data_IF_646803496544
#
_entry.id   IF_646803496544
#
_cell.length_a   1.000
_cell.length_b   1.000
_cell.length_c   1.000
_cell.angle_alpha   90.00
_cell.angle_beta   90.00
_cell.angle_gamma   90.00
#
_symmetry.space_group_name_H-M   'P 1'
#
loop_
_entity.id
_entity.type
_entity.pdbx_description
1 polymer ?
#
# COMPACT_ATOMS: atom_id res chain seq x y z
N UNK A 1 7.81 -40.09 -14.26
CA UNK A 1 7.76 -39.52 -15.62
C UNK A 1 7.10 -37.68 -14.77
N UNK A 2 7.94 -36.90 -15.24
CA UNK A 2 7.70 -35.39 -15.25
C UNK A 2 6.50 -34.50 -16.46
N UNK A 3 5.64 -34.49 -16.19
CA UNK A 3 4.83 -34.19 -17.28
C UNK A 3 5.81 -32.80 -17.83
N UNK A 4 5.59 -32.39 -19.66
CA UNK A 4 6.20 -31.47 -19.98
C UNK A 4 4.96 -30.34 -20.01
N UNK A 5 5.16 -29.25 -19.61
CA UNK A 5 4.47 -28.08 -19.62
C UNK A 5 4.14 -26.64 -19.05
N UNK A 6 4.52 -26.77 -17.92
CA UNK A 6 4.55 -25.77 -17.37
C UNK A 6 6.16 -25.41 -17.12
N UNK A 7 6.28 -23.72 -17.97
CA UNK A 7 6.96 -23.28 -18.18
C UNK A 7 7.01 -22.22 -16.25
N UNK A 8 7.41 -22.68 -15.39
CA UNK A 8 7.06 -21.95 -14.19
C UNK A 8 8.64 -20.93 -15.00
N UNK A 9 7.92 -19.76 -14.65
CA UNK A 9 8.33 -18.28 -14.43
C UNK A 9 9.39 -18.88 -13.01
N UNK A 10 10.41 -18.69 -13.25
CA UNK A 10 11.15 -18.67 -11.70
C UNK A 10 12.37 -17.81 -12.18
N UNK A 11 12.14 -16.65 -11.31
CA UNK A 11 13.18 -15.57 -10.94
C UNK A 11 13.57 -16.16 -9.68
N UNK A 12 13.24 -16.75 -8.73
CA UNK A 12 13.87 -17.07 -6.95
C UNK A 12 14.47 -18.29 -7.18
N UNK A 13 14.07 -19.15 -7.59
CA UNK A 13 14.66 -20.66 -7.76
C UNK A 13 16.09 -21.00 -7.12
N UNK A 14 16.77 -20.26 -7.88
CA UNK A 14 18.20 -20.18 -7.47
C UNK A 14 18.68 -19.56 -6.26
N UNK A 15 18.14 -18.77 -6.02
CA UNK A 15 18.00 -18.44 -4.26
C UNK A 15 17.48 -18.98 -3.08
N UNK A 16 16.57 -19.95 -3.79
CA UNK A 16 15.96 -20.82 -2.74
C UNK A 16 15.82 -22.30 -2.88
N UNK A 17 17.87 -22.98 -2.53
CA UNK A 17 18.23 -24.19 -2.61
C UNK A 17 18.13 -24.76 -1.10
N UNK A 18 17.04 -24.98 -0.42
CA UNK A 18 16.49 -25.12 0.95
C UNK A 18 15.50 -25.29 1.90
N UNK A 19 15.14 -25.48 2.60
CA UNK A 19 13.63 -25.18 3.48
C UNK A 19 13.61 -24.13 3.50
N UNK A 20 12.38 -23.56 2.46
CA UNK A 20 11.51 -22.29 3.37
C UNK A 20 11.30 -21.89 1.75
N UNK A 21 11.48 -22.12 0.83
CA UNK A 21 11.71 -21.82 0.03
C UNK A 21 10.50 -21.65 -0.88
N UNK A 22 9.25 -22.04 -0.62
CA UNK A 22 8.01 -21.44 -0.79
C UNK A 22 8.16 -19.50 -0.04
N UNK A 23 8.52 -19.31 1.14
CA UNK A 23 9.09 -18.30 1.47
C UNK A 23 9.52 -17.15 0.58
N UNK A 24 10.42 -17.80 -0.04
CA UNK A 24 11.29 -17.01 -0.88
C UNK A 24 10.31 -16.44 -2.28
N UNK A 25 9.44 -17.16 -2.62
CA UNK A 25 8.59 -17.04 -3.38
C UNK A 25 7.45 -15.99 -3.25
N UNK A 26 6.82 -16.30 -1.84
CA UNK A 26 6.36 -14.83 -1.34
C UNK A 26 6.83 -13.68 -1.74
N UNK A 27 8.02 -13.70 -1.33
CA UNK A 27 8.68 -12.12 -1.00
C UNK A 27 9.03 -12.13 -2.37
N UNK A 28 9.61 -12.53 -3.35
CA UNK A 28 9.37 -12.21 -4.82
C UNK A 28 7.90 -11.52 -5.42
N UNK A 29 7.13 -12.14 -5.00
CA UNK A 29 5.93 -11.62 -5.03
C UNK A 29 5.26 -10.95 -4.91
N UNK A 30 5.67 -10.27 -3.29
CA UNK A 30 5.29 -9.40 -2.82
C UNK A 30 6.35 -7.79 -3.55
N UNK A 31 7.62 -8.64 -4.15
CA UNK A 31 8.17 -7.24 -4.47
C UNK A 31 7.62 -7.03 -5.88
N UNK A 32 7.15 -7.54 -6.66
CA UNK A 32 6.40 -7.36 -8.00
C UNK A 32 5.04 -6.71 -7.80
N UNK A 33 4.79 -7.51 -6.86
CA UNK A 33 3.28 -6.76 -6.44
C UNK A 33 2.81 -5.29 -6.05
N UNK A 34 4.21 -5.27 -5.36
CA UNK A 34 4.44 -3.86 -4.59
C UNK A 34 4.75 -2.49 -5.06
N UNK A 35 5.39 -3.06 -6.46
CA UNK A 35 5.99 -2.04 -7.73
C UNK A 35 4.77 -2.09 -8.95
N UNK A 36 4.32 -3.07 -8.88
CA UNK A 36 2.91 -3.09 -10.06
C UNK A 36 1.38 -2.05 -9.63
N UNK A 37 1.74 -2.02 -7.64
CA UNK A 37 0.43 -1.52 -7.08
C UNK A 37 0.95 -0.01 -7.40
N UNK A 38 2.13 0.51 -6.85
CA UNK A 38 2.61 1.44 -6.63
C UNK A 38 2.55 1.98 -8.21
N UNK A 39 2.77 1.75 -8.98
CA UNK A 39 2.88 2.08 -10.87
C UNK A 39 1.67 2.30 -11.36
N UNK A 40 0.81 1.69 -10.53
CA UNK A 40 -1.33 1.89 -10.88
C UNK A 40 -1.38 2.44 -10.29
N UNK A 41 -1.26 3.32 -8.39
CA UNK A 41 -1.48 4.57 -8.00
C UNK A 41 -1.59 5.58 -8.33
N UNK A 42 -0.04 5.54 -8.63
CA UNK A 42 0.70 7.15 -9.53
C UNK A 42 0.07 6.93 -10.75
N UNK A 43 -0.47 6.68 -11.57
CA UNK A 43 -0.88 6.69 -13.01
C UNK A 43 -2.61 6.58 -13.00
N UNK A 44 -3.16 5.84 -11.48
CA UNK A 44 -4.75 6.43 -11.42
C UNK A 44 -4.38 7.96 -10.49
N UNK A 45 -3.70 8.68 -9.89
CA UNK A 45 -3.61 9.71 -9.36
C UNK A 45 -3.44 10.98 -10.20
N UNK A 46 -2.68 10.42 -11.49
CA UNK A 46 -2.63 11.49 -12.55
C UNK A 46 -3.69 11.70 -13.21
N UNK A 47 -4.57 10.19 -13.61
CA UNK A 47 -5.39 10.32 -14.40
C UNK A 47 -6.63 11.39 -13.51
N UNK A 48 -6.73 11.04 -12.26
CA UNK A 48 -7.51 12.13 -11.72
C UNK A 48 -7.20 13.37 -11.08
N UNK A 49 -6.14 13.83 -11.77
CA UNK A 49 -5.36 15.19 -12.03
C UNK A 49 -4.86 15.85 -11.38
N UNK A 50 -4.01 14.72 -10.18
CA UNK A 50 -2.95 15.26 -9.52
C UNK A 50 -1.34 14.18 -9.96
N UNK A 51 -0.97 14.67 -10.84
CA UNK A 51 0.54 14.43 -10.95
C UNK A 51 1.67 14.31 -9.68
N UNK A 52 2.32 13.74 -9.78
CA UNK A 52 3.78 13.97 -8.98
C UNK A 52 3.67 13.60 -7.82
N UNK A 53 2.50 12.86 -7.02
CA UNK A 53 2.26 12.24 -5.75
C UNK A 53 3.25 10.68 -6.04
N UNK A 54 4.03 10.59 -4.93
CA UNK A 54 4.99 9.32 -4.83
C UNK A 54 3.31 8.28 -3.76
N UNK A 55 4.03 7.35 -3.86
CA UNK A 55 2.88 5.94 -3.74
C UNK A 55 2.48 6.14 -1.81
N UNK A 56 3.46 7.04 -1.33
CA UNK A 56 3.78 7.79 0.10
C UNK A 56 2.39 8.60 0.17
N UNK A 57 2.67 9.70 -0.52
CA UNK A 57 1.41 10.71 -0.60
C UNK A 57 0.11 9.91 -0.99
N UNK A 58 0.40 9.18 -1.71
CA UNK A 58 -0.87 8.57 -1.86
C UNK A 58 -2.01 7.60 -0.85
N UNK A 59 -1.31 7.59 -0.58
CA UNK A 59 -1.46 6.48 0.93
C UNK A 59 -2.17 7.32 2.33
N UNK A 60 -0.91 8.03 2.35
CA UNK A 60 -1.19 9.22 3.76
C UNK A 60 -2.72 9.32 3.59
N UNK A 61 -3.12 10.34 1.70
CA UNK A 61 -4.05 10.95 1.83
C UNK A 61 -5.34 9.87 1.82
N UNK A 62 -5.48 9.15 1.27
CA UNK A 62 -6.56 8.07 1.22
C UNK A 62 -6.50 7.60 2.90
N UNK A 63 -5.51 7.49 3.83
CA UNK A 63 -5.52 7.07 4.50
C UNK A 63 -6.36 8.44 5.84
N UNK A 64 -6.01 9.30 5.48
CA UNK A 64 -6.92 10.49 6.15
C UNK A 64 -8.01 11.06 5.63
N UNK A 65 -8.40 9.99 4.59
CA UNK A 65 -9.67 10.14 4.02
C UNK A 65 -10.57 9.44 4.59
N UNK A 66 -10.35 7.95 4.84
CA UNK A 66 -10.94 7.22 5.67
C UNK A 66 -11.87 7.73 6.88
N UNK A 67 -13.49 7.05 6.89
CA UNK A 67 -13.94 7.35 7.67
C UNK A 67 -13.94 8.78 8.43
N UNK A 68 -13.85 9.72 7.66
CA UNK A 68 -13.70 11.13 7.45
C UNK A 68 -13.47 11.62 9.16
N UNK A 69 -12.35 10.64 9.51
CA UNK A 69 -12.00 10.93 11.17
C UNK A 69 -10.83 11.97 11.01
N UNK A 70 -10.39 12.45 11.79
CA UNK A 70 -9.21 13.52 12.14
C UNK A 70 -8.24 12.65 12.60
N UNK A 71 -6.98 12.02 11.99
CA UNK A 71 -5.81 11.45 12.44
C UNK A 71 -5.12 12.19 13.06
N UNK A 72 -3.90 11.75 13.73
CA UNK A 72 -2.89 12.51 14.04
C UNK A 72 -1.58 11.27 12.77
N UNK A 73 -0.17 12.70 13.06
CA UNK A 73 0.94 11.69 12.29
C UNK A 73 0.79 10.39 12.85
N UNK A 74 1.14 10.21 14.16
CA UNK A 74 1.40 8.42 14.31
C UNK A 74 0.15 7.93 14.21
N UNK A 75 -0.89 7.82 14.59
CA UNK A 75 -2.24 7.15 13.72
C UNK A 75 -2.15 6.64 12.39
N UNK A 76 -1.82 7.57 11.63
CA UNK A 76 -1.47 7.44 9.84
C UNK A 76 0.07 6.36 9.96
N UNK A 77 0.79 6.67 10.44
CA UNK A 77 1.69 6.19 10.40
C UNK A 77 2.02 4.54 10.90
N UNK A 78 0.80 4.37 12.10
CA UNK A 78 0.26 3.15 12.77
C UNK A 78 -0.62 2.33 11.59
N UNK A 79 -1.44 2.59 10.87
CA UNK A 79 -2.28 2.42 10.29
C UNK A 79 -1.74 1.63 8.98
N UNK A 80 -0.50 2.34 8.27
CA UNK A 80 0.39 2.33 7.08
C UNK A 80 1.72 1.21 7.24
N UNK A 81 1.72 1.14 8.78
CA UNK A 81 2.83 0.13 9.29
C UNK A 81 4.20 0.79 8.82
N UNK A 82 4.63 1.88 8.61
CA UNK A 82 5.37 2.91 9.06
C UNK A 82 6.15 3.35 10.42
N UNK A 83 7.40 3.09 9.89
CA UNK A 83 8.36 3.38 11.30
C UNK A 83 9.11 4.32 11.51
N UNK A 84 9.50 4.90 10.25
CA UNK A 84 10.17 6.23 10.05
C UNK A 84 8.68 7.31 9.73
N UNK A 85 8.63 7.72 11.41
CA UNK A 85 7.73 9.07 11.19
C UNK A 85 7.68 9.93 10.50
N UNK A 86 9.38 10.39 10.26
CA UNK A 86 9.38 11.94 9.26
C UNK A 86 9.24 11.61 7.77
N UNK A 87 9.12 10.24 7.05
CA UNK A 87 8.74 10.14 5.63
C UNK A 87 7.00 10.24 5.74
N UNK A 88 6.20 9.92 6.70
CA UNK A 88 4.80 10.15 6.75
C UNK A 88 4.56 11.57 6.89
N UNK A 89 5.33 12.42 7.78
CA UNK A 89 4.93 13.95 7.95
C UNK A 89 5.87 14.87 6.83
N UNK A 90 6.40 14.07 5.75
CA UNK A 90 7.14 14.80 4.50
C UNK A 90 5.79 15.01 3.71
N UNK A 91 5.37 13.43 2.98
CA UNK A 91 3.85 13.39 2.53
C UNK A 91 2.68 14.16 3.36
N UNK A 92 2.26 14.36 4.69
CA UNK A 92 2.22 15.25 5.20
C UNK A 92 1.69 16.65 5.05
N UNK A 93 3.18 17.21 5.05
CA UNK A 93 3.41 18.89 5.05
C UNK A 93 3.45 19.24 3.14
N UNK A 94 3.48 18.12 2.48
CA UNK A 94 3.07 18.25 0.73
C UNK A 94 1.57 18.46 0.27
N UNK A 95 0.90 17.19 0.97
CA UNK A 95 -0.53 17.43 0.91
C UNK A 95 -0.90 18.33 1.37
N UNK A 96 -0.97 19.15 2.63
CA UNK A 96 -1.30 20.54 3.55
C UNK A 96 -0.43 21.91 2.09
N UNK A 97 0.44 21.53 1.66
CA UNK A 97 0.58 22.78 0.69
C UNK A 97 -0.08 22.47 -0.69
N UNK A 98 -0.43 21.60 -1.41
CA UNK A 98 -1.48 21.24 -2.12
C UNK A 98 -2.95 20.88 -2.11
N UNK A 99 -3.30 21.58 -0.85
CA UNK A 99 -4.39 22.06 -0.11
C UNK A 99 -5.38 20.59 -0.31
N UNK A 100 -4.69 19.92 -0.11
CA UNK A 100 -5.53 18.07 0.13
C UNK A 100 -5.70 18.14 1.43
N UNK A 101 -5.07 18.43 2.35
CA UNK A 101 -5.69 18.04 4.03
C UNK A 101 -5.48 19.85 4.31
N UNK A 102 -5.84 20.00 5.47
CA UNK A 102 -6.12 21.06 6.72
C UNK A 102 -5.40 20.07 7.75
N UNK A 103 -5.09 21.05 8.60
CA UNK A 103 -4.38 20.22 9.99
C UNK A 103 -4.89 21.48 11.27
N UNK A 104 -5.00 21.01 12.48
CA UNK A 104 -5.45 21.60 13.17
C UNK A 104 -4.65 21.30 14.50
N UNK A 105 -3.81 22.66 15.26
CA UNK A 105 -3.37 22.15 16.18
C UNK A 105 -4.09 22.41 17.93
N UNK A 106 -4.26 21.03 18.27
CA UNK A 106 -4.47 20.81 19.92
C UNK A 106 -3.41 20.66 21.19
N UNK A 107 -3.15 21.80 21.70
CA UNK A 107 -2.09 21.74 22.84
C UNK A 107 -0.23 20.94 21.91
N UNK A 108 -0.23 20.20 22.06
CA UNK A 108 1.01 19.87 21.37
C UNK A 108 0.79 18.69 20.39
N UNK A 109 -0.04 18.91 19.88
CA UNK A 109 -0.89 17.64 18.64
C UNK A 109 -1.21 18.61 17.81
N UNK A 110 -1.17 17.93 16.20
CA UNK A 110 -2.01 18.12 15.37
C UNK A 110 -2.45 17.43 14.74
N UNK A 111 -3.90 17.42 14.32
CA UNK A 111 -4.95 16.62 13.56
C UNK A 111 -4.69 16.99 12.13
N UNK A 112 -5.03 16.03 11.32
CA UNK A 112 -5.04 15.99 9.81
C UNK A 112 -6.59 15.94 9.54
N UNK A 113 -7.03 16.48 8.74
CA UNK A 113 -8.12 15.77 8.10
C UNK A 113 -8.18 16.06 6.53
N UNK A 114 -8.84 14.85 5.30
CA UNK A 114 -8.89 15.52 4.27
C UNK A 114 -9.63 16.88 3.70
N UNK A 115 -9.23 18.03 3.04
CA UNK A 115 -9.89 19.14 2.62
C UNK A 115 -11.32 18.92 1.98
N UNK A 116 -12.31 19.42 1.67
CA UNK A 116 -13.22 19.26 0.10
C UNK A 116 -12.39 19.18 -1.40
N UNK A 117 -11.49 19.86 -1.68
CA UNK A 117 -10.63 19.01 -2.57
C UNK A 117 -9.89 18.14 -2.48
N UNK A 118 -9.12 17.46 -1.49
CA UNK A 118 -8.93 16.17 -1.26
C UNK A 118 -9.78 15.28 -0.84
N UNK A 119 -11.39 15.54 -0.95
CA UNK A 119 -12.24 14.42 -0.91
C UNK A 119 -12.88 13.84 -2.16
N UNK A 120 -13.25 15.26 -2.88
CA UNK A 120 -13.01 15.31 -4.17
C UNK A 120 -12.41 14.11 -4.76
N UNK A 121 -10.37 14.13 -5.07
CA UNK A 121 -9.87 13.84 -5.68
C UNK A 121 -9.63 11.96 -5.36
N UNK A 122 -10.20 11.76 -4.30
CA UNK A 122 -10.24 10.73 -3.42
C UNK A 122 -11.63 10.17 -4.39
N UNK A 123 -12.30 10.65 -4.64
CA UNK A 123 -13.73 10.32 -5.43
C UNK A 123 -13.35 10.47 -6.51
N UNK A 124 -12.25 10.84 -7.08
CA UNK A 124 -12.28 10.60 -8.48
C UNK A 124 -11.36 9.50 -8.55
N UNK A 125 -10.58 9.30 -8.16
CA UNK A 125 -9.10 8.15 -7.87
C UNK A 125 -10.41 6.62 -7.98
N UNK A 126 -12.00 6.87 -6.77
CA UNK A 126 -12.43 5.67 -6.18
C UNK A 126 -13.17 5.32 -7.85
N UNK A 127 -13.53 6.19 -8.75
CA UNK A 127 -14.08 5.87 -9.90
C UNK A 127 -13.40 5.67 -11.02
N UNK A 128 -12.02 5.77 -10.98
CA UNK A 128 -11.15 5.73 -12.18
C UNK A 128 -10.80 3.89 -11.60
N UNK A 129 -10.62 3.49 -10.51
CA UNK A 129 -10.12 2.45 -9.59
C UNK A 129 -11.22 1.15 -9.83
N UNK A 130 -12.45 1.74 -10.05
CA UNK A 130 -13.90 0.91 -10.39
C UNK A 130 -13.23 0.54 -11.91
N UNK A 131 -13.55 1.22 -13.06
CA UNK A 131 -13.63 1.63 -14.26
C UNK A 131 -12.19 0.69 -14.51
N UNK A 132 -11.01 0.78 -14.29
CA UNK A 132 -9.65 0.10 -14.79
C UNK A 132 -9.20 -0.87 -13.92
N UNK A 133 -9.50 -1.03 -12.75
CA UNK A 133 -8.69 -2.37 -11.59
C UNK A 133 -10.11 -2.99 -11.60
N UNK A 134 -10.95 -2.77 -11.16
CA UNK A 134 -12.01 -3.84 -10.65
C UNK A 134 -12.70 -4.48 -11.90
N UNK A 135 -12.93 -3.74 -12.80
CA UNK A 135 -13.55 -4.32 -14.27
C UNK A 135 -12.63 -5.28 -15.07
N UNK A 136 -11.31 -5.00 -14.62
CA UNK A 136 -10.71 -5.93 -15.17
C UNK A 136 -10.32 -7.52 -14.37
N UNK A 137 -10.54 -7.29 -12.86
CA UNK A 137 -9.74 -8.01 -12.13
C UNK A 137 -10.63 -9.38 -11.96
N UNK A 138 -12.05 -9.61 -12.36
CA UNK A 138 -12.55 -10.88 -12.84
C UNK A 138 -11.61 -11.83 -13.95
N UNK A 139 -10.85 -10.85 -14.62
CA UNK A 139 -10.19 -12.04 -15.69
C UNK A 139 -8.91 -12.55 -15.19
N UNK A 140 -8.58 -12.21 -14.06
CA UNK A 140 -7.51 -13.12 -13.37
C UNK A 140 -7.70 -14.30 -12.93
N UNK A 141 -9.39 -15.01 -12.54
CA UNK A 141 -9.55 -15.94 -12.15
C UNK A 141 -9.45 -16.05 -10.61
N UNK A 142 -9.53 -14.60 -10.04
CA UNK A 142 -8.97 -14.76 -8.70
C UNK A 142 -10.21 -14.09 -8.06
N UNK A 143 -11.25 -15.12 -7.60
CA UNK A 143 -12.43 -15.19 -7.02
C UNK A 143 -12.30 -14.30 -5.59
N UNK A 144 -13.70 -13.73 -5.41
CA UNK A 144 -13.55 -12.67 -3.52
C UNK A 144 -12.78 -13.47 -2.25
N UNK A 145 -13.40 -14.73 -2.27
CA UNK A 145 -12.74 -15.82 -1.04
C UNK A 145 -11.17 -15.63 -1.33
N UNK A 146 -10.44 -15.48 -2.83
CA UNK A 146 -9.00 -16.18 -2.82
C UNK A 146 -8.41 -14.67 -2.31
N UNK A 147 -9.24 -13.58 -2.58
CA UNK A 147 -8.74 -12.07 -2.68
C UNK A 147 -8.65 -11.88 -0.60
N UNK A 148 -9.82 -13.03 -0.25
CA UNK A 148 -9.67 -12.55 1.32
C UNK A 148 -8.66 -13.43 2.31
N UNK A 149 -8.28 -14.64 1.45
CA UNK A 149 -7.47 -15.38 2.02
C UNK A 149 -5.68 -14.88 1.88
N UNK A 150 -5.43 -14.26 0.41
CA UNK A 150 -4.32 -13.65 -0.04
C UNK A 150 -4.53 -12.31 1.13
N UNK A 151 -4.95 -11.30 1.07
CA UNK A 151 -5.04 -10.37 2.22
C UNK A 151 -4.77 -10.19 3.52
N UNK A 152 -5.51 -11.98 4.29
CA UNK A 152 -5.06 -12.23 5.43
C UNK A 152 -4.13 -12.69 5.28
N UNK A 153 -3.28 -13.50 4.54
CA UNK A 153 -1.75 -14.28 4.52
C UNK A 153 -1.29 -12.78 4.61
N UNK A 154 -1.15 -11.96 3.91
CA UNK A 154 -0.37 -10.52 3.88
C UNK A 154 -0.07 -9.85 5.51
N UNK A 155 -0.99 -9.43 6.14
CA UNK A 155 -1.26 -8.62 7.30
C UNK A 155 -0.59 -10.00 8.19
N UNK A 156 -0.74 -11.39 7.92
CA UNK A 156 0.09 -12.48 8.93
C UNK A 156 1.21 -12.04 8.79
N UNK A 157 2.02 -12.39 7.44
CA UNK A 157 3.33 -12.02 6.91
C UNK A 157 3.85 -10.76 7.75
N UNK A 158 3.28 -9.38 7.64
CA UNK A 158 3.58 -7.99 7.79
C UNK A 158 4.27 -8.84 9.63
N UNK A 159 2.94 -8.86 10.00
CA UNK A 159 3.82 -9.22 11.70
C UNK A 159 4.82 -10.51 11.88
N UNK A 160 5.36 -11.21 11.15
CA UNK A 160 6.04 -12.21 10.80
C UNK A 160 7.05 -11.72 10.78
N UNK A 161 7.20 -10.46 9.32
CA UNK A 161 8.27 -9.72 9.44
C UNK A 161 8.60 -8.79 10.38
N UNK A 162 7.93 -7.90 10.91
CA UNK A 162 8.26 -7.34 12.27
C UNK A 162 8.84 -8.02 14.02
N UNK A 163 8.58 -9.56 13.76
CA UNK A 163 9.36 -10.01 15.00
C UNK A 163 10.24 -10.66 14.37
N UNK A 164 10.51 -10.72 12.98
CA UNK A 164 12.13 -11.14 12.53
C UNK A 164 12.90 -9.91 12.56
N UNK A 165 12.30 -8.67 12.60
CA UNK A 165 12.89 -7.34 12.31
C UNK A 165 13.49 -7.71 13.48
N UNK A 166 12.89 -7.71 14.66
CA UNK A 166 13.44 -7.61 16.11
C UNK A 166 14.07 -8.57 16.30
N UNK A 167 13.95 -9.57 16.00
CA UNK A 167 14.81 -10.85 16.41
C UNK A 167 16.71 -10.48 15.88
N UNK A 168 16.83 -10.12 14.27
CA UNK A 168 17.95 -9.47 13.92
C UNK A 168 18.42 -8.41 14.57
N UNK A 169 17.51 -7.65 15.16
CA UNK A 169 18.16 -6.42 15.84
C UNK A 169 19.28 -6.72 16.92
N UNK A 170 19.19 -8.49 17.65
CA UNK A 170 19.66 -9.05 18.64
C UNK A 170 20.83 -9.52 18.05
N UNK A 171 21.23 -9.74 17.00
CA UNK A 171 22.61 -10.30 16.31
C UNK A 171 23.55 -9.15 16.28
#
# INVERSE_FOLDING_TARGET
>A
MTTPGERRIVSSRHLAEGPGWEASEVEYGLIIAFHGFSRWMQRCMTAAGMPDMSPLDILVLHNTNHRDREKRLTDIAFLLNIEDTHTVNYALRKLLKLDLLTAEKRGKEVFYRTSAAGRALCEEYRKLREQCFLGILPHTGIEGEELRKIAAALRALSGTYDQASRAAASF
#
